data_IF_017612997248
#
_entry.id   IF_017612997248
#
_cell.length_a   1.000
_cell.length_b   1.000
_cell.length_c   1.000
_cell.angle_alpha   90.00
_cell.angle_beta   90.00
_cell.angle_gamma   90.00
#
_symmetry.space_group_name_H-M   'P 1'
#
loop_
_entity.id
_entity.type
_entity.pdbx_description
1 polymer ?
#
# COMPACT_ATOMS: atom_id res chain seq x y z
N UNK A 1 6.82 -20.59 -19.05
CA UNK A 1 5.40 -19.89 -18.09
C UNK A 1 6.07 -18.65 -17.05
N UNK A 2 5.29 -17.92 -17.31
CA UNK A 2 5.63 -16.53 -16.28
C UNK A 2 5.59 -17.69 -14.84
N UNK A 3 6.74 -17.38 -13.86
CA UNK A 3 6.41 -17.97 -12.50
C UNK A 3 5.52 -16.83 -11.59
N UNK A 4 5.11 -17.68 -10.26
CA UNK A 4 4.54 -17.02 -9.08
C UNK A 4 5.49 -17.03 -8.10
N UNK A 5 5.95 -16.07 -7.70
CA UNK A 5 6.48 -15.73 -6.51
C UNK A 5 6.42 -15.24 -5.82
N UNK A 6 6.17 -15.20 -4.17
CA UNK A 6 5.60 -14.90 -2.84
C UNK A 6 6.94 -13.74 -2.89
N UNK A 7 6.52 -12.59 -2.28
CA UNK A 7 7.43 -11.62 -1.94
C UNK A 7 6.84 -11.43 -0.34
N UNK A 8 8.10 -11.56 0.59
CA UNK A 8 7.76 -11.28 2.35
C UNK A 8 9.15 -10.34 2.43
N UNK A 9 8.64 -9.40 3.46
CA UNK A 9 9.61 -8.54 3.94
C UNK A 9 9.23 -8.56 5.19
N UNK A 10 10.29 -8.30 6.68
CA UNK A 10 10.25 -7.70 7.71
C UNK A 10 9.54 -6.20 7.79
N UNK A 11 10.33 -5.35 7.11
CA UNK A 11 10.23 -3.92 6.83
C UNK A 11 8.38 -3.47 6.51
N UNK A 12 7.56 -4.28 6.23
CA UNK A 12 5.85 -4.13 6.33
C UNK A 12 5.21 -4.82 7.09
N UNK A 13 4.34 -4.78 7.64
CA UNK A 13 3.23 -5.68 8.72
C UNK A 13 3.27 -7.06 8.04
N UNK A 14 3.47 -8.04 8.68
CA UNK A 14 2.84 -9.28 8.19
C UNK A 14 1.45 -9.36 7.67
N UNK A 15 0.99 -10.60 7.23
CA UNK A 15 -0.24 -10.46 6.49
C UNK A 15 -0.96 -10.98 7.96
N UNK A 16 -2.03 -10.95 8.07
CA UNK A 16 -3.09 -10.70 9.22
C UNK A 16 -2.86 -12.67 9.53
N UNK A 17 -3.26 -12.88 11.17
CA UNK A 17 -2.68 -13.83 11.39
C UNK A 17 -4.10 -14.81 11.00
N UNK A 18 -3.66 -16.16 10.18
CA UNK A 18 -4.97 -16.93 9.67
C UNK A 18 -5.48 -16.38 8.52
N UNK A 19 -4.89 -15.16 7.59
CA UNK A 19 -5.84 -14.44 6.16
C UNK A 19 -4.90 -15.30 5.47
N UNK A 20 -5.80 -15.69 4.62
CA UNK A 20 -5.21 -15.88 3.25
C UNK A 20 -4.36 -15.45 1.91
N UNK A 21 -3.19 -14.47 2.44
CA UNK A 21 -2.87 -13.56 1.57
C UNK A 21 -1.43 -13.46 1.83
N UNK A 22 -0.67 -13.27 1.15
CA UNK A 22 0.65 -12.59 1.23
C UNK A 22 0.83 -10.91 0.73
N UNK A 23 2.05 -9.85 1.20
CA UNK A 23 2.50 -8.96 1.09
C UNK A 23 2.21 -8.55 -0.20
N UNK A 24 3.22 -9.03 -1.13
CA UNK A 24 2.76 -8.75 -2.77
C UNK A 24 3.16 -10.39 -3.19
N UNK A 25 3.07 -10.37 -4.74
CA UNK A 25 3.08 -12.09 -5.58
C UNK A 25 3.79 -11.34 -6.76
N UNK A 26 4.59 -11.97 -7.23
CA UNK A 26 5.68 -10.95 -8.61
C UNK A 26 5.10 -11.95 -9.29
N UNK A 27 4.72 -11.53 -10.79
CA UNK A 27 4.83 -12.70 -11.53
C UNK A 27 4.89 -11.71 -13.09
N UNK A 28 5.03 -12.24 -14.24
CA UNK A 28 5.28 -11.90 -15.45
C UNK A 28 5.84 -10.18 -15.85
N UNK A 29 6.90 -10.01 -14.69
CA UNK A 29 7.58 -8.62 -14.93
C UNK A 29 6.68 -7.58 -13.90
N UNK A 30 5.52 -8.07 -13.51
CA UNK A 30 5.08 -6.97 -12.64
C UNK A 30 4.81 -7.34 -10.73
N UNK A 31 4.82 -6.79 -10.01
CA UNK A 31 4.12 -7.04 -8.46
C UNK A 31 3.39 -6.73 -8.37
N UNK A 32 2.50 -7.66 -7.56
CA UNK A 32 0.86 -7.15 -7.19
C UNK A 32 0.95 -7.19 -5.64
N UNK A 33 0.79 -6.03 -4.88
CA UNK A 33 1.12 -5.54 -3.46
C UNK A 33 -0.05 -5.31 -3.03
N UNK A 34 -0.41 -6.23 -2.25
CA UNK A 34 -1.87 -6.05 -1.10
C UNK A 34 -1.87 -5.03 -0.49
N UNK A 35 -3.16 -4.91 -0.09
CA UNK A 35 -3.48 -3.11 0.53
C UNK A 35 -2.46 -3.09 1.84
N UNK A 36 -2.26 -1.87 2.17
CA UNK A 36 -1.36 -1.56 2.99
C UNK A 36 -1.84 -0.33 3.39
N UNK A 37 -1.88 -0.28 5.21
CA UNK A 37 -3.16 0.50 6.13
C UNK A 37 -1.37 1.27 6.75
N UNK A 38 -2.28 2.03 7.63
CA UNK A 38 -1.02 2.77 8.67
C UNK A 38 -1.33 1.84 10.08
N UNK A 39 -0.51 0.72 9.23
CA UNK A 39 0.46 0.09 10.24
C UNK A 39 1.46 -0.13 10.36
N UNK A 40 2.87 -0.01 11.10
CA UNK A 40 3.69 -0.14 11.40
C UNK A 40 3.96 -2.00 11.64
N UNK A 41 5.55 -2.19 11.36
CA UNK A 41 5.90 -3.64 11.29
C UNK A 41 5.82 -4.07 12.39
N UNK A 42 5.34 -5.41 12.77
CA UNK A 42 4.77 -5.84 14.51
C UNK A 42 3.70 -5.17 15.61
N UNK A 43 3.22 -4.06 14.69
CA UNK A 43 2.33 -3.61 15.49
C UNK A 43 0.74 -3.81 15.23
N UNK A 44 -0.53 -3.58 16.22
CA UNK A 44 -1.48 -4.21 15.80
C UNK A 44 -2.55 -2.48 16.03
N UNK A 45 -1.24 -1.82 16.32
CA UNK A 45 -2.71 -0.09 16.32
C UNK A 45 -1.84 0.48 15.12
N UNK A 46 -3.14 1.43 14.59
CA UNK A 46 -2.84 2.31 13.71
C UNK A 46 -1.73 3.23 14.08
N UNK A 47 -0.87 4.12 13.24
CA UNK A 47 -0.14 5.25 13.44
C UNK A 47 -0.05 6.05 14.37
N UNK A 48 -1.75 6.24 14.25
CA UNK A 48 -2.41 7.39 14.61
C UNK A 48 -3.93 7.60 14.26
N UNK A 49 -4.72 9.02 14.41
CA UNK A 49 -6.23 8.99 13.54
C UNK A 49 -5.74 10.32 12.51
N UNK A 50 -4.88 10.72 12.55
CA UNK A 50 -4.82 11.43 11.09
C UNK A 50 -4.32 10.83 10.11
N UNK A 51 -5.12 11.04 9.02
CA UNK A 51 -5.13 10.79 7.80
C UNK A 51 -3.75 10.96 7.05
N UNK A 52 -3.00 11.80 7.54
CA UNK A 52 -1.71 12.03 6.49
C UNK A 52 -0.79 11.11 7.19
N UNK A 53 -0.44 10.82 9.01
CA UNK A 53 0.44 9.89 9.05
C UNK A 53 -0.19 8.35 8.50
N UNK A 54 -1.32 8.18 8.45
CA UNK A 54 -1.52 6.96 7.65
C UNK A 54 -1.13 6.48 6.78
N UNK A 55 -1.51 7.41 6.00
CA UNK A 55 -1.06 7.85 4.37
C UNK A 55 0.71 7.33 4.40
N UNK A 56 1.34 8.36 4.86
CA UNK A 56 2.85 8.03 5.16
C UNK A 56 3.11 6.55 5.81
N UNK A 57 2.64 6.27 6.37
CA UNK A 57 2.94 4.93 6.91
C UNK A 57 2.33 3.73 5.77
N UNK A 58 1.51 4.01 5.48
CA UNK A 58 0.71 2.98 4.38
C UNK A 58 1.85 2.78 3.23
N UNK A 59 2.26 4.14 2.62
CA UNK A 59 3.40 4.56 1.82
C UNK A 59 4.55 3.99 1.72
N UNK A 60 5.08 4.29 2.96
CA UNK A 60 6.04 3.38 3.43
C UNK A 60 6.13 1.64 3.41
N UNK A 61 4.91 1.54 4.07
CA UNK A 61 4.67 -0.10 3.96
C UNK A 61 4.89 -0.72 2.25
N UNK A 62 4.26 0.48 1.78
CA UNK A 62 4.22 -0.38 -0.04
C UNK A 62 6.12 -0.07 -0.32
N UNK A 63 6.77 0.90 -0.14
CA UNK A 63 8.24 0.72 -0.58
C UNK A 63 8.69 -0.28 -0.30
N UNK A 64 8.72 -0.02 1.39
CA UNK A 64 9.08 -1.94 1.58
C UNK A 64 9.18 -2.99 1.19
N UNK A 65 7.87 -3.05 0.74
CA UNK A 65 7.38 -4.88 -0.06
C UNK A 65 7.66 -4.48 -1.59
N UNK A 66 7.50 -3.08 -2.21
CA UNK A 66 8.45 -3.15 -3.50
C UNK A 66 10.03 -3.33 -3.47
N UNK A 67 10.65 -2.75 -2.77
CA UNK A 67 12.41 -2.82 -2.42
C UNK A 67 12.42 -4.31 -2.48
N UNK A 68 11.92 -4.93 -1.70
CA UNK A 68 11.81 -6.49 -1.46
C UNK A 68 11.67 -7.26 -2.67
N UNK A 69 10.49 -6.83 -3.70
CA UNK A 69 10.42 -7.31 -4.80
C UNK A 69 11.47 -7.30 -5.87
N UNK A 70 12.68 -6.24 -5.48
CA UNK A 70 13.69 -5.85 -6.76
C UNK A 70 12.75 -4.38 -7.39
N UNK A 71 11.65 -3.91 -6.93
CA UNK A 71 11.08 -2.88 -7.61
C UNK A 71 11.20 -1.45 -6.45
N UNK A 72 10.27 -0.40 -7.29
CA UNK A 72 10.13 0.59 -6.19
C UNK A 72 9.09 1.72 -6.72
N UNK A 73 8.32 2.21 -5.51
CA UNK A 73 7.77 3.51 -5.67
C UNK A 73 7.55 4.39 -7.08
N UNK A 74 8.38 4.72 -7.76
CA UNK A 74 8.59 4.88 -8.70
C UNK A 74 8.39 4.00 -10.45
N UNK A 75 8.34 2.53 -10.08
CA UNK A 75 7.70 1.46 -11.09
C UNK A 75 6.23 1.30 -10.86
N UNK A 76 5.83 2.30 -10.08
CA UNK A 76 3.93 1.88 -9.57
C UNK A 76 3.49 2.17 -11.17
N UNK A 77 2.89 1.20 -11.38
CA UNK A 77 1.90 1.35 -12.59
C UNK A 77 0.28 1.56 -12.74
N UNK A 78 -0.48 1.22 -11.72
CA UNK A 78 -1.55 1.44 -10.66
C UNK A 78 -1.47 1.28 -9.77
N UNK A 79 -2.01 2.15 -8.99
CA UNK A 79 -2.98 2.17 -7.08
C UNK A 79 -4.13 2.55 -7.02
N UNK A 80 -4.90 1.57 -5.95
CA UNK A 80 -5.98 1.99 -5.74
C UNK A 80 -6.09 2.28 -3.90
N UNK A 81 -6.89 3.48 -4.18
CA UNK A 81 -6.90 3.91 -2.60
C UNK A 81 -8.41 4.13 -2.00
N UNK A 82 -8.48 3.34 -1.20
CA UNK A 82 -10.06 3.10 -0.30
C UNK A 82 -9.65 3.90 0.47
N UNK A 83 -10.81 4.96 1.09
CA UNK A 83 -11.12 5.93 2.20
C UNK A 83 -12.02 5.88 2.81
N UNK A 84 -12.09 5.73 4.29
CA UNK A 84 -13.03 5.71 4.97
C UNK A 84 -13.89 6.95 4.81
N UNK A 85 -13.25 8.28 4.61
CA UNK A 85 -14.40 9.45 4.40
C UNK A 85 -13.30 9.95 3.31
N UNK A 86 -14.36 10.47 2.18
CA UNK A 86 -13.55 11.34 1.01
C UNK A 86 -13.48 12.85 1.44
N UNK A 87 -13.81 13.26 2.41
CA UNK A 87 -13.26 14.32 3.09
C UNK A 87 -11.88 14.57 3.32
N UNK A 88 -11.52 13.50 3.32
CA UNK A 88 -9.73 13.27 3.96
C UNK A 88 -9.05 13.40 2.54
N UNK A 89 -9.68 13.37 1.26
CA UNK A 89 -9.21 13.07 0.19
C UNK A 89 -7.92 13.95 -0.39
N UNK A 90 -7.80 15.27 0.00
CA UNK A 90 -7.42 16.33 0.08
C UNK A 90 -5.62 16.17 0.71
N UNK A 91 -6.19 16.21 1.92
CA UNK A 91 -4.50 15.90 2.94
C UNK A 91 -3.74 14.36 2.98
N UNK A 92 -4.90 13.52 2.29
CA UNK A 92 -4.10 12.11 1.34
C UNK A 92 -3.87 12.44 0.44
N UNK A 93 -4.12 13.31 -0.28
CA UNK A 93 -3.49 13.80 -1.96
C UNK A 93 -2.13 14.61 -1.64
N UNK A 94 -1.83 14.99 -0.30
CA UNK A 94 -0.50 16.03 -0.31
C UNK A 94 0.45 14.99 0.04
N UNK A 95 0.47 14.13 0.83
CA UNK A 95 1.27 13.00 1.49
C UNK A 95 1.60 12.17 -0.08
N UNK A 96 0.52 11.70 -0.84
CA UNK A 96 0.50 10.48 -1.87
C UNK A 96 1.57 11.37 -2.80
N UNK A 97 1.36 12.96 -2.95
CA UNK A 97 1.86 13.56 -4.26
C UNK A 97 3.61 13.93 -3.45
N UNK A 98 4.02 13.32 -2.54
CA UNK A 98 5.75 13.20 -2.15
C UNK A 98 6.49 12.30 -2.48
N UNK A 99 5.39 11.36 -2.41
CA UNK A 99 5.50 9.70 -3.04
C UNK A 99 6.28 9.37 -4.20
N UNK A 100 5.14 9.52 -5.09
CA UNK A 100 4.66 9.20 -6.45
C UNK A 100 5.56 10.03 -7.66
N UNK A 101 6.45 11.62 -6.65
CA UNK A 101 6.27 12.35 -7.66
C UNK A 101 6.58 12.80 -8.69
N UNK A 102 7.26 12.97 -10.41
CA UNK A 102 6.56 13.70 -11.35
C UNK A 102 5.86 12.68 -12.54
N UNK A 103 6.17 11.47 -12.11
CA UNK A 103 5.33 10.50 -12.87
C UNK A 103 4.44 9.05 -12.00
N UNK A 104 3.46 9.72 -11.77
CA UNK A 104 2.67 9.21 -10.81
C UNK A 104 1.76 8.02 -11.73
N UNK A 105 1.58 6.87 -10.79
CA UNK A 105 0.69 5.80 -11.67
C UNK A 105 -0.87 6.39 -11.81
N UNK A 106 -1.39 5.26 -12.73
CA UNK A 106 -2.46 5.66 -12.55
C UNK A 106 -3.70 4.77 -11.64
N UNK A 107 -4.45 5.73 -11.03
CA UNK A 107 -5.40 5.54 -10.00
C UNK A 107 -6.69 5.85 -10.30
N UNK A 108 -7.38 5.08 -8.81
CA UNK A 108 -8.37 4.95 -8.29
C UNK A 108 -8.84 5.27 -7.16
N UNK A 109 -9.81 6.40 -6.64
CA UNK A 109 -9.55 6.53 -5.13
C UNK A 109 -11.71 6.33 -5.02
N UNK A 110 -11.61 6.15 -4.08
CA UNK A 110 -13.43 5.55 -3.68
C UNK A 110 -13.13 5.37 -1.98
N UNK A 111 -14.74 5.96 -1.97
CA UNK A 111 -15.12 5.99 -0.51
C UNK A 111 -15.97 4.09 -0.57
N UNK A 112 -15.23 3.79 1.09
CA UNK A 112 -15.91 2.54 1.46
C UNK A 112 -16.16 2.54 2.81
N UNK A 113 -17.16 1.38 2.61
CA UNK A 113 -17.82 1.33 4.10
C UNK A 113 -17.19 1.13 5.60
N UNK A 114 -15.79 0.86 5.12
CA UNK A 114 -15.06 0.87 6.36
C UNK A 114 -14.27 0.16 6.34
N UNK A 115 -12.70 0.27 6.67
CA UNK A 115 -11.51 -0.63 6.45
C UNK A 115 -11.22 -1.40 7.63
N UNK A 116 -10.19 -2.58 7.58
CA UNK A 116 -9.96 -2.93 8.73
C UNK A 116 -9.14 -2.37 9.64
N UNK A 117 -9.34 -2.76 10.92
CA UNK A 117 -8.87 -2.24 12.40
C UNK A 117 -9.35 -0.58 12.13
N UNK A 118 -10.28 -0.14 11.33
CA UNK A 118 -10.56 0.78 11.74
C UNK A 118 -9.86 2.34 10.68
N UNK A 119 -8.58 1.64 9.87
CA UNK A 119 -8.05 2.55 9.35
C UNK A 119 -8.52 3.92 8.75
N UNK A 120 -8.47 4.83 8.19
CA UNK A 120 -8.82 5.59 7.42
C UNK A 120 -8.30 5.53 6.22
N UNK A 121 -7.38 4.69 6.02
CA UNK A 121 -6.82 4.76 4.22
C UNK A 121 -5.96 3.52 4.16
N UNK A 122 -6.40 2.52 3.09
CA UNK A 122 -5.49 1.41 2.66
C UNK A 122 -5.47 1.85 1.31
N UNK A 123 -4.13 0.75 0.64
CA UNK A 123 -3.50 1.41 -0.23
C UNK A 123 -3.04 0.00 -1.10
N UNK A 124 -3.68 -0.20 -1.94
CA UNK A 124 -3.04 -1.62 -2.99
C UNK A 124 -2.25 -0.88 -4.54
N UNK A 125 -1.54 -1.82 -4.73
CA UNK A 125 -0.52 -1.46 -5.84
C UNK A 125 0.12 -2.73 -6.72
N UNK A 126 0.15 -2.41 -8.07
CA UNK A 126 0.56 -3.10 -8.98
C UNK A 126 1.55 -2.24 -9.40
N UNK A 127 3.34 -2.67 -9.43
CA UNK A 127 4.31 -1.85 -10.17
C UNK A 127 4.56 -2.98 -11.35
N UNK A 128 5.84 -2.55 -12.08
CA UNK A 128 6.80 -2.92 -12.61
C UNK A 128 8.40 -3.19 -11.94
N UNK A 129 8.87 -4.51 -12.45
CA UNK A 129 9.99 -5.13 -11.84
C UNK A 129 10.97 -4.33 -12.84
#
# INVERSE_FOLDING_TARGET
MAEKEIVRTEGAPAPFQGAPYNQAVKTGGLVFVAGQLGLRPGEKELVGPAIADQTEQALTNLRAILEEAGSGLEQLVKTTVFLQDLGDFAAMNEVYARHVGDRPPARSTVEVAGLPSGALVEIEAIAHL
#
